data_IF_088919357123
#
_entry.id   IF_088919357123
#
_cell.length_a   1.000
_cell.length_b   1.000
_cell.length_c   1.000
_cell.angle_alpha   90.00
_cell.angle_beta   90.00
_cell.angle_gamma   90.00
#
_symmetry.space_group_name_H-M   'P 1'
#
loop_
_entity.id
_entity.type
_entity.pdbx_description
1 polymer ?
#
# COMPACT_ATOMS: atom_id res chain seq x y z
N UNK A 1 2.21 -3.52 6.76
CA UNK A 1 2.10 -4.77 7.68
C UNK A 1 3.30 -5.78 7.18
N UNK A 2 3.06 -7.12 7.16
CA UNK A 2 3.49 -8.03 7.18
C UNK A 2 3.87 -8.59 5.41
N UNK A 3 2.87 -8.60 4.50
CA UNK A 3 2.32 -8.60 3.43
C UNK A 3 3.07 -7.71 2.41
N UNK A 4 2.75 -6.09 3.29
CA UNK A 4 3.37 -4.61 2.50
C UNK A 4 5.36 -4.80 2.88
N UNK A 5 5.45 -5.50 4.17
CA UNK A 5 6.95 -5.18 3.90
C UNK A 5 7.16 -6.43 3.06
N UNK A 6 6.97 -8.17 3.32
CA UNK A 6 7.42 -9.04 1.63
C UNK A 6 7.39 -8.42 0.65
N UNK A 7 6.32 -7.55 -0.21
CA UNK A 7 6.43 -7.29 -1.14
C UNK A 7 7.41 -6.23 -1.26
N UNK A 8 7.25 -5.13 -0.87
CA UNK A 8 8.34 -4.52 -0.82
C UNK A 8 10.11 -4.85 -0.88
N UNK A 9 9.90 -6.21 -0.14
CA UNK A 9 11.64 -6.85 -0.13
C UNK A 9 11.59 -7.88 -1.50
N UNK A 10 10.44 -7.82 -1.91
CA UNK A 10 10.95 -8.60 -2.91
C UNK A 10 10.83 -7.72 -4.34
N UNK A 11 9.70 -7.00 -3.88
CA UNK A 11 10.50 -5.43 -5.62
C UNK A 11 11.54 -5.30 -5.60
N UNK A 12 12.39 -4.72 -4.15
CA UNK A 12 13.05 -4.60 -4.48
C UNK A 12 14.90 -5.34 -5.65
N UNK A 13 14.31 -6.56 -5.53
CA UNK A 13 14.98 -7.54 -6.55
C UNK A 13 14.99 -6.73 -8.12
N UNK A 14 13.99 -6.39 -8.13
CA UNK A 14 13.52 -6.32 -10.11
C UNK A 14 13.08 -5.16 -10.24
N UNK A 15 13.00 -3.79 -9.36
CA UNK A 15 12.70 -2.36 -9.19
C UNK A 15 14.05 -1.64 -9.14
N UNK A 16 14.40 -0.92 -10.21
CA UNK A 16 15.20 0.24 -9.75
C UNK A 16 15.45 1.02 -8.84
N UNK A 17 14.35 1.47 -8.22
CA UNK A 17 13.91 1.89 -6.82
C UNK A 17 12.81 1.35 -6.31
N UNK A 18 12.38 1.69 -4.74
CA UNK A 18 11.77 1.21 -4.18
C UNK A 18 11.49 1.93 -2.76
N UNK A 19 10.57 2.81 -2.46
CA UNK A 19 10.67 3.99 -1.36
C UNK A 19 9.63 3.33 -0.41
N UNK A 20 9.88 3.11 0.94
CA UNK A 20 8.79 2.77 1.87
C UNK A 20 8.44 4.26 2.79
N UNK A 21 7.05 4.22 1.95
CA UNK A 21 6.91 5.80 1.82
C UNK A 21 6.17 6.00 3.55
N UNK A 22 6.06 4.86 4.29
CA UNK A 22 5.72 5.50 5.67
C UNK A 22 6.74 4.47 6.45
N UNK A 23 7.06 4.98 7.83
CA UNK A 23 8.82 4.11 8.43
C UNK A 23 7.87 2.95 8.69
N UNK A 24 8.71 1.65 8.81
CA UNK A 24 8.52 0.49 9.42
C UNK A 24 8.41 0.60 10.84
N UNK A 25 7.13 0.32 11.73
CA UNK A 25 7.10 0.52 13.28
C UNK A 25 7.79 -1.18 13.22
N UNK A 26 7.83 -1.02 14.84
CA UNK A 26 7.98 -2.46 15.53
C UNK A 26 7.09 -3.62 15.71
N UNK A 27 5.77 -3.19 15.65
CA UNK A 27 4.71 -3.81 15.72
C UNK A 27 3.74 -2.68 14.94
N UNK A 28 3.39 -4.05 14.13
CA UNK A 28 1.67 -2.98 13.18
C UNK A 28 0.88 -3.13 13.76
N UNK A 29 0.13 -1.88 14.17
CA UNK A 29 -0.98 -1.57 14.93
C UNK A 29 -1.90 -0.73 14.45
N UNK A 30 -1.72 0.10 13.26
CA UNK A 30 -1.98 0.78 13.04
C UNK A 30 -2.00 0.94 11.48
N UNK A 31 -2.94 2.65 10.19
CA UNK A 31 -2.23 2.75 9.19
C UNK A 31 -2.04 4.06 9.75
N UNK A 32 -0.45 4.79 9.34
CA UNK A 32 0.09 5.83 9.37
C UNK A 32 -0.47 7.10 8.55
N UNK A 33 -0.90 8.26 9.13
CA UNK A 33 -1.49 9.26 8.60
C UNK A 33 -0.80 9.52 7.34
N UNK A 34 -1.77 9.81 6.18
CA UNK A 34 -1.68 10.31 4.71
C UNK A 34 -0.74 11.09 4.47
N UNK A 35 -0.86 11.87 5.89
CA UNK A 35 0.50 13.38 6.08
C UNK A 35 1.56 13.55 5.37
N UNK A 36 2.00 11.78 6.88
CA UNK A 36 3.30 11.23 7.20
C UNK A 36 3.83 10.80 6.14
N UNK A 37 3.26 10.75 4.73
CA UNK A 37 3.51 9.54 3.96
C UNK A 37 4.86 10.64 2.80
N UNK A 38 5.89 9.89 2.74
CA UNK A 38 7.19 10.44 1.77
C UNK A 38 6.65 9.59 0.46
N UNK A 39 6.47 10.40 -0.25
CA UNK A 39 6.51 9.84 -1.46
C UNK A 39 7.24 9.74 -2.90
N UNK A 40 7.40 9.10 -3.75
CA UNK A 40 8.32 9.69 -4.50
C UNK A 40 7.97 10.14 -5.94
N UNK A 41 7.80 11.91 -6.13
CA UNK A 41 7.33 12.33 -7.22
C UNK A 41 7.88 11.46 -8.82
N UNK A 42 6.93 11.18 -9.68
CA UNK A 42 6.94 10.49 -10.59
C UNK A 42 7.32 8.89 -10.80
N UNK A 43 6.31 8.58 -9.63
CA UNK A 43 6.71 6.76 -9.31
C UNK A 43 5.60 6.19 -10.18
N UNK A 44 6.39 4.83 -10.75
CA UNK A 44 5.54 4.06 -11.45
C UNK A 44 4.65 3.76 -11.24
N UNK A 45 4.05 3.21 -9.53
CA UNK A 45 2.98 2.73 -9.02
C UNK A 45 3.32 3.22 -7.78
N UNK A 46 1.93 3.36 -6.76
CA UNK A 46 2.07 2.79 -5.44
C UNK A 46 1.37 1.88 -5.02
N UNK A 47 1.88 0.69 -4.44
CA UNK A 47 1.64 -0.28 -3.54
C UNK A 47 1.43 -0.12 -2.54
N UNK A 48 -0.17 -0.68 -1.97
CA UNK A 48 -0.37 -0.60 -1.05
C UNK A 48 -1.18 -2.54 -0.37
N UNK A 49 -1.10 -3.00 0.69
CA UNK A 49 -2.37 -4.18 0.79
C UNK A 49 -3.28 -3.86 1.48
N UNK A 50 -4.86 -3.92 1.47
CA UNK A 50 -5.56 -3.68 1.32
C UNK A 50 -6.06 -4.04 2.50
N UNK A 51 -5.55 -5.31 3.06
CA UNK A 51 -5.68 -5.62 4.66
C UNK A 51 -4.58 -6.81 4.40
N UNK A 52 -3.84 -6.39 5.99
CA UNK A 52 -2.80 -6.71 6.34
C UNK A 52 -3.45 -8.30 7.74
N UNK A 53 -3.97 -8.88 6.99
CA UNK A 53 -3.96 -10.28 7.77
C UNK A 53 -3.31 -10.91 9.12
N UNK A 54 -2.12 -10.65 8.93
CA UNK A 54 -0.91 -11.14 10.34
C UNK A 54 -1.20 -10.48 11.42
N UNK A 55 -1.53 -9.15 11.03
CA UNK A 55 -2.02 -7.96 12.04
C UNK A 55 -3.09 -7.53 12.58
N UNK A 56 -4.09 -7.54 11.59
CA UNK A 56 -5.52 -7.04 11.18
C UNK A 56 -5.73 -5.68 11.24
N UNK A 57 -4.78 -5.16 10.44
CA UNK A 57 -4.75 -3.95 9.89
C UNK A 57 -5.67 -3.88 8.42
N UNK A 58 -6.26 -2.94 8.53
CA UNK A 58 -7.25 -3.21 7.16
C UNK A 58 -7.80 -1.31 6.98
N UNK A 59 -7.20 -1.32 5.64
CA UNK A 59 -7.96 -0.20 4.89
C UNK A 59 -9.21 0.15 4.75
N UNK A 60 -10.16 1.01 5.47
CA UNK A 60 -11.45 1.09 5.37
C UNK A 60 -11.58 1.73 4.03
N UNK A 61 -10.90 2.72 3.54
CA UNK A 61 -10.78 3.42 2.38
C UNK A 61 -9.91 3.60 1.48
N UNK A 62 -9.86 3.61 0.18
CA UNK A 62 -8.89 3.49 -0.98
C UNK A 62 -8.28 4.35 -0.72
N UNK A 63 -6.83 4.73 -0.49
CA UNK A 63 -5.80 5.51 -0.21
C UNK A 63 -5.80 6.66 -1.19
N UNK A 64 -5.50 8.03 -0.09
CA UNK A 64 -5.01 8.60 -1.88
C UNK A 64 -3.74 8.93 -2.79
N UNK A 65 -3.67 9.19 -4.14
CA UNK A 65 -2.36 8.57 -4.39
C UNK A 65 -2.71 9.71 -5.42
N UNK A 66 -1.24 10.21 -5.65
CA UNK A 66 -1.33 11.28 -6.82
C UNK A 66 -1.50 10.78 -8.47
N UNK A 67 -2.16 11.62 -9.02
CA UNK A 67 -3.03 12.10 -10.33
C UNK A 67 -2.41 11.28 -11.61
N UNK A 68 -0.76 11.11 -11.17
CA UNK A 68 -0.04 10.58 -12.67
C UNK A 68 0.85 9.49 -11.63
N UNK A 69 0.36 8.76 -10.63
CA UNK A 69 1.05 7.44 -10.07
C UNK A 69 -0.47 6.43 -9.88
N UNK A 70 0.09 5.44 -10.35
CA UNK A 70 -0.76 4.29 -10.43
C UNK A 70 -0.84 3.65 -8.96
N UNK A 71 -2.00 3.52 -8.91
CA UNK A 71 -2.76 2.73 -7.69
C UNK A 71 -2.81 1.39 -7.56
N UNK A 72 -1.79 0.46 -7.07
CA UNK A 72 -1.87 -0.95 -6.70
C UNK A 72 -2.42 -1.38 -5.65
N UNK A 73 -3.11 -2.03 -5.87
CA UNK A 73 -3.98 -2.46 -4.36
C UNK A 73 -3.73 -4.55 -4.19
N UNK A 74 -3.46 -4.92 -2.84
CA UNK A 74 -3.31 -6.54 -2.78
C UNK A 74 -4.93 -6.61 -2.16
N UNK A 75 -5.90 -7.21 -2.77
CA UNK A 75 -6.91 -7.28 -2.16
C UNK A 75 -6.88 -8.70 -1.68
N UNK A 76 -5.99 -9.55 -1.75
CA UNK A 76 -6.58 -10.93 -1.65
C UNK A 76 -6.97 -11.45 -0.48
N UNK A 77 -6.84 -10.94 0.58
CA UNK A 77 -7.98 -11.05 1.84
C UNK A 77 -9.35 -10.35 1.94
N UNK A 78 -9.61 -9.45 1.44
CA UNK A 78 -10.92 -8.57 1.14
C UNK A 78 -11.54 -8.04 0.20
N UNK A 79 -11.06 -9.02 -0.87
CA UNK A 79 -11.12 -8.51 -2.11
C UNK A 79 -13.06 -9.24 -2.26
N UNK A 80 -14.00 -8.10 -3.03
CA UNK A 80 -15.71 -7.94 -2.81
C UNK A 80 -16.02 -8.22 -1.54
N UNK A 81 -15.03 -7.83 -0.22
CA UNK A 81 -15.83 -7.48 0.99
C UNK A 81 -16.43 -6.32 0.89
N UNK A 82 -16.42 -5.21 0.11
CA UNK A 82 -17.16 -3.98 0.01
C UNK A 82 -17.19 -3.52 -1.10
N UNK A 83 -18.12 -2.18 -1.24
CA UNK A 83 -17.67 -1.58 -2.76
C UNK A 83 -16.36 -0.96 -2.69
N UNK A 84 -15.87 -0.94 -4.06
CA UNK A 84 -14.30 -0.47 -4.06
C UNK A 84 -14.77 -0.08 -5.74
N UNK A 85 -14.56 1.28 -5.58
CA UNK A 85 -14.34 2.49 -6.64
C UNK A 85 -13.08 1.77 -7.61
N UNK A 86 -13.23 1.08 -8.67
CA UNK A 86 -11.94 0.90 -9.23
C UNK A 86 -11.40 1.04 -10.04
N UNK A 87 -12.01 2.78 -10.82
CA UNK A 87 -11.38 4.17 -11.54
C UNK A 87 -10.08 4.22 -10.80
N UNK A 88 -9.77 4.12 -9.51
CA UNK A 88 -8.85 4.65 -8.76
C UNK A 88 -7.67 3.69 -8.79
N UNK A 89 -7.99 2.58 -8.92
CA UNK A 89 -7.38 1.24 -8.63
C UNK A 89 -6.80 0.33 -10.12
N UNK A 90 -5.80 0.17 -10.48
CA UNK A 90 -5.55 -0.99 -11.60
C UNK A 90 -4.87 -2.34 -11.12
#
# INVERSE_FOLDING_TARGET
>A
GTWSDKASKEAKKYMHQVNLVAPKPQTFTSIPDRVNWKLTDGADYLYYCANETVHGVEFHETPLCPDDVTLVSDMSSNFLSRQIDVSKVA
#
